data_IF_323054384705
#
_entry.id   IF_323054384705
#
_cell.length_a   1.000
_cell.length_b   1.000
_cell.length_c   1.000
_cell.angle_alpha   90.00
_cell.angle_beta   90.00
_cell.angle_gamma   90.00
#
_symmetry.space_group_name_H-M   'P 1'
#
loop_
_entity.id
_entity.type
_entity.pdbx_description
1 polymer ?
#
# COMPACT_ATOMS: atom_id res chain seq x y z
N UNK A 1 27.88 62.74 -7.22
CA UNK A 1 26.49 62.03 -6.96
C UNK A 1 26.82 60.44 -6.95
N UNK A 2 26.95 59.62 -6.02
CA UNK A 2 26.56 58.21 -6.16
C UNK A 2 25.56 57.24 -6.43
N UNK A 3 25.03 56.80 -6.99
CA UNK A 3 23.78 55.86 -7.65
C UNK A 3 23.89 54.91 -6.96
N UNK A 4 22.91 54.20 -5.92
CA UNK A 4 22.63 53.16 -5.17
C UNK A 4 21.85 52.63 -5.94
N UNK A 5 22.28 51.25 -6.62
CA UNK A 5 21.27 50.14 -7.58
C UNK A 5 20.53 49.76 -6.37
N UNK A 6 19.16 49.56 -5.54
CA UNK A 6 18.49 48.40 -5.23
C UNK A 6 17.91 47.56 -5.78
N UNK A 7 19.13 46.20 -5.94
CA UNK A 7 18.25 45.05 -6.03
C UNK A 7 17.58 44.05 -4.72
N UNK A 8 16.18 44.61 -5.75
CA UNK A 8 15.28 44.21 -4.92
C UNK A 8 15.10 42.19 -5.46
N UNK A 9 15.47 41.59 -4.64
CA UNK A 9 15.80 39.72 -4.56
C UNK A 9 14.20 39.37 -4.33
N UNK A 10 13.91 39.03 -5.25
CA UNK A 10 12.19 38.40 -5.20
C UNK A 10 12.46 37.29 -4.77
N UNK A 11 12.18 36.99 -3.34
CA UNK A 11 12.21 35.60 -2.51
C UNK A 11 11.14 34.94 -3.21
N UNK A 12 10.68 34.13 -4.16
CA UNK A 12 9.93 33.12 -4.78
C UNK A 12 9.37 31.98 -3.44
N UNK A 13 8.01 31.95 -3.30
CA UNK A 13 7.87 31.23 -2.09
C UNK A 13 8.33 30.25 -2.23
N UNK A 14 9.44 29.05 -1.37
CA UNK A 14 9.24 27.83 -1.51
C UNK A 14 8.28 26.93 -1.45
N UNK A 15 6.94 27.62 -0.63
CA UNK A 15 6.12 26.52 -0.46
C UNK A 15 5.29 26.12 -1.63
N UNK A 16 5.45 26.94 -3.01
CA UNK A 16 4.87 27.16 -3.90
C UNK A 16 5.41 25.89 -4.66
N UNK A 17 6.80 25.48 -4.56
CA UNK A 17 7.37 25.12 -5.04
C UNK A 17 7.25 23.65 -4.32
N UNK A 18 7.25 23.21 -3.72
CA UNK A 18 6.80 22.10 -2.92
C UNK A 18 5.19 21.52 -3.18
N UNK A 19 4.36 22.12 -3.19
CA UNK A 19 2.79 21.55 -3.60
C UNK A 19 3.07 21.81 -5.19
N UNK A 20 3.88 22.10 -5.88
CA UNK A 20 3.76 21.29 -7.46
C UNK A 20 4.41 19.74 -7.41
N UNK A 21 5.26 20.18 -6.65
CA UNK A 21 5.99 19.03 -6.51
C UNK A 21 5.09 17.60 -5.88
N UNK A 22 4.71 17.82 -5.22
CA UNK A 22 3.57 16.94 -4.00
C UNK A 22 3.01 16.43 -5.31
N UNK A 23 2.14 17.22 -6.26
CA UNK A 23 1.34 17.02 -7.03
C UNK A 23 1.31 15.97 -8.10
N UNK A 24 2.75 15.68 -8.37
CA UNK A 24 3.39 15.38 -9.89
C UNK A 24 3.91 13.80 -9.21
N UNK A 25 4.08 13.64 -7.89
CA UNK A 25 4.11 12.57 -7.23
C UNK A 25 2.93 12.08 -6.67
N UNK A 26 1.87 12.20 -7.14
CA UNK A 26 0.59 10.79 -6.85
C UNK A 26 -0.12 11.16 -8.11
N UNK A 27 -0.02 10.13 -9.03
CA UNK A 27 -0.35 9.98 -9.87
C UNK A 27 -0.61 8.34 -10.38
N UNK A 28 -2.23 8.56 -11.36
CA UNK A 28 -2.58 7.31 -11.83
C UNK A 28 -2.61 7.26 -12.90
N UNK A 29 -1.41 6.38 -13.73
CA UNK A 29 -1.69 5.49 -15.31
C UNK A 29 -1.97 4.61 -15.48
N UNK A 30 -2.05 4.09 -16.76
CA UNK A 30 -2.24 3.32 -17.33
C UNK A 30 -1.09 2.32 -17.69
N UNK A 31 -1.03 1.07 -17.14
CA UNK A 31 -0.35 -0.03 -17.09
C UNK A 31 0.69 0.31 -18.58
N UNK A 32 2.06 1.00 -18.46
CA UNK A 32 2.81 0.68 -19.52
C UNK A 32 3.75 -0.48 -19.85
N UNK A 33 3.67 -0.82 -21.63
CA UNK A 33 4.68 -1.86 -21.56
C UNK A 33 6.11 -2.22 -20.66
N UNK A 34 6.85 -1.26 -19.74
CA UNK A 34 7.66 -1.41 -18.73
C UNK A 34 7.11 -1.71 -18.05
N UNK A 35 5.90 -1.12 -17.34
CA UNK A 35 5.30 -1.71 -15.98
C UNK A 35 4.84 -3.42 -16.32
N UNK A 36 4.31 -3.52 -17.31
CA UNK A 36 3.92 -4.62 -17.42
C UNK A 36 4.38 -5.74 -17.95
N UNK A 37 5.92 -5.81 -18.60
CA UNK A 37 7.55 -6.65 -18.21
C UNK A 37 7.42 -7.14 -16.90
N UNK A 38 7.27 -5.58 -15.96
CA UNK A 38 8.12 -6.19 -14.71
C UNK A 38 6.88 -7.45 -14.12
N UNK A 39 5.57 -7.13 -14.87
CA UNK A 39 4.49 -8.12 -14.09
C UNK A 39 4.46 -9.35 -14.81
N UNK A 40 4.82 -9.43 -15.81
CA UNK A 40 4.46 -10.79 -16.56
C UNK A 40 4.71 -11.97 -16.10
N UNK A 41 4.46 -13.08 -15.76
CA UNK A 41 4.56 -14.32 -15.73
C UNK A 41 4.69 -14.03 -13.82
N UNK A 42 4.67 -12.48 -13.42
CA UNK A 42 5.01 -12.72 -11.95
C UNK A 42 3.47 -12.62 -10.94
N UNK A 43 2.82 -11.33 -10.61
CA UNK A 43 1.98 -11.22 -10.42
C UNK A 43 0.60 -10.55 -11.53
N UNK A 44 1.11 -10.65 -13.26
CA UNK A 44 0.45 -11.32 -14.00
C UNK A 44 0.57 -12.35 -14.55
N UNK A 45 -0.05 -13.26 -14.27
CA UNK A 45 0.11 -14.74 -14.58
C UNK A 45 -0.58 -15.00 -16.07
N UNK A 46 -0.01 -15.84 -16.81
CA UNK A 46 -0.44 -16.38 -17.90
C UNK A 46 -1.58 -16.49 -18.38
N UNK A 47 -2.68 -17.35 -17.22
CA UNK A 47 -4.01 -17.18 -17.17
C UNK A 47 -4.46 -16.31 -16.30
N UNK A 48 -4.29 -14.98 -16.14
CA UNK A 48 -4.74 -14.24 -15.17
C UNK A 48 -6.35 -13.51 -16.52
N UNK A 49 -6.99 -13.89 -15.82
CA UNK A 49 -8.11 -13.44 -15.99
C UNK A 49 -8.36 -11.92 -16.09
N UNK A 50 -7.79 -10.96 -15.48
CA UNK A 50 -7.72 -9.60 -15.39
C UNK A 50 -7.78 -8.93 -16.29
N UNK A 51 -8.29 -7.88 -17.28
CA UNK A 51 -7.59 -7.42 -18.50
C UNK A 51 -6.35 -5.98 -17.98
N UNK A 52 -5.93 -5.90 -18.70
CA UNK A 52 -4.49 -4.60 -18.54
C UNK A 52 -5.38 -3.67 -18.38
N UNK A 53 -6.08 -3.22 -19.27
CA UNK A 53 -7.12 -2.38 -19.13
C UNK A 53 -7.82 -1.78 -17.87
N UNK A 54 -8.25 -2.74 -17.28
CA UNK A 54 -8.86 -2.58 -15.61
C UNK A 54 -7.81 -2.09 -15.02
N UNK A 55 -6.67 -2.46 -15.15
CA UNK A 55 -4.85 -2.22 -13.72
C UNK A 55 -4.94 -0.51 -14.16
N UNK A 56 -4.22 -0.58 -12.79
CA UNK A 56 -3.88 1.52 -13.00
C UNK A 56 -2.49 1.33 -12.47
N UNK A 57 -1.47 1.82 -12.42
CA UNK A 57 -0.13 1.81 -12.16
C UNK A 57 -0.19 3.49 -11.24
N UNK A 58 0.21 3.63 -9.90
CA UNK A 58 -0.25 4.22 -9.01
C UNK A 58 1.62 5.03 -8.34
N UNK A 59 2.24 5.96 -8.73
CA UNK A 59 2.90 6.66 -7.65
C UNK A 59 2.15 7.52 -6.43
N UNK A 60 2.68 7.20 -5.26
CA UNK A 60 2.62 8.07 -4.48
C UNK A 60 3.99 8.11 -3.63
N UNK A 61 3.63 9.27 -2.29
CA UNK A 61 4.45 9.70 -1.30
C UNK A 61 4.08 8.53 -0.55
N UNK A 62 5.20 8.27 0.40
CA UNK A 62 4.74 8.21 2.02
C UNK A 62 6.67 8.16 3.19
N UNK A 63 6.07 8.00 4.31
CA UNK A 63 7.06 8.51 5.12
C UNK A 63 7.11 7.03 5.76
N UNK A 64 8.42 6.97 6.84
CA UNK A 64 8.98 5.96 7.20
C UNK A 64 8.30 6.45 8.45
N UNK A 65 9.11 5.71 9.68
CA UNK A 65 8.99 5.86 11.25
C UNK A 65 9.89 6.71 11.02
N UNK A 66 11.06 6.69 10.26
CA UNK A 66 12.01 8.19 11.12
C UNK A 66 11.64 9.78 10.54
N UNK A 67 10.22 9.50 9.37
CA UNK A 67 9.40 10.80 8.61
C UNK A 67 10.69 10.82 7.36
N UNK A 68 11.13 10.06 6.79
CA UNK A 68 11.85 9.90 6.34
C UNK A 68 10.82 9.68 4.23
N UNK A 69 10.69 10.75 3.46
CA UNK A 69 10.10 10.26 2.30
C UNK A 69 10.69 9.34 1.58
N UNK A 70 9.64 8.81 1.30
CA UNK A 70 9.81 7.62 0.07
C UNK A 70 9.28 7.76 -1.23
N UNK A 71 8.95 7.23 -2.53
CA UNK A 71 8.01 6.97 -3.73
C UNK A 71 7.86 5.61 -3.09
N UNK A 72 6.36 5.21 -3.37
CA UNK A 72 5.74 4.12 -3.77
C UNK A 72 5.14 3.85 -4.73
N UNK A 73 4.90 2.48 -5.44
CA UNK A 73 4.29 2.06 -6.98
C UNK A 73 3.22 0.75 -6.51
N UNK A 74 2.00 1.56 -6.94
CA UNK A 74 0.88 0.39 -6.49
C UNK A 74 0.34 -0.27 -8.22
N UNK A 75 -0.48 -1.16 -7.86
CA UNK A 75 -0.70 -1.76 -9.32
C UNK A 75 -2.24 -2.08 -8.84
N UNK A 76 -2.99 -1.60 -9.05
CA UNK A 76 -4.82 -1.49 -8.66
C UNK A 76 -5.45 -1.70 -9.53
N UNK A 77 -6.68 -2.18 -9.38
CA UNK A 77 -8.15 -1.85 -10.11
C UNK A 77 -8.37 -0.48 -10.39
N UNK A 78 -9.06 -0.09 -11.38
CA UNK A 78 -9.49 0.81 -11.98
C UNK A 78 -10.68 1.87 -11.12
N UNK A 79 -11.51 0.93 -10.28
CA UNK A 79 -12.55 1.12 -9.62
C UNK A 79 -12.39 1.75 -8.37
N UNK A 80 -10.50 1.42 -7.70
CA UNK A 80 -10.26 1.77 -6.51
C UNK A 80 -8.95 3.05 -6.84
N UNK A 81 -8.52 2.88 -7.74
CA UNK A 81 -7.51 4.32 -7.87
C UNK A 81 -7.44 4.92 -7.29
N UNK A 82 -8.71 6.07 -7.55
CA UNK A 82 -8.89 7.07 -6.83
C UNK A 82 -8.85 7.12 -5.95
N UNK A 83 -9.69 6.85 -5.05
CA UNK A 83 -9.50 6.35 -3.48
C UNK A 83 -8.34 5.73 -2.95
N UNK A 84 -7.90 5.30 -3.52
CA UNK A 84 -6.10 5.01 -3.05
C UNK A 84 -5.43 5.69 -3.07
N UNK A 85 -5.28 6.79 -4.02
CA UNK A 85 -4.50 7.90 -4.38
C UNK A 85 -5.11 9.34 -3.52
N UNK A 86 -6.37 9.58 -2.92
CA UNK A 86 -6.45 10.41 -2.16
C UNK A 86 -6.24 9.87 -0.66
N UNK A 87 -6.56 8.77 -0.46
CA UNK A 87 -5.64 7.93 1.34
C UNK A 87 -4.77 8.43 1.16
N UNK A 88 -3.51 8.06 0.32
CA UNK A 88 -2.10 7.76 0.24
C UNK A 88 -1.75 9.11 0.46
N UNK A 89 -2.03 9.96 -0.30
CA UNK A 89 -2.04 11.69 -0.19
C UNK A 89 -2.69 12.62 1.31
N UNK A 90 -3.44 11.70 1.71
CA UNK A 90 -3.95 11.99 3.09
C UNK A 90 -2.85 11.12 4.34
N UNK A 91 -2.15 9.76 4.33
CA UNK A 91 -1.63 9.58 4.97
C UNK A 91 -0.07 10.35 4.90
N UNK A 92 0.22 10.58 3.79
CA UNK A 92 1.21 11.00 3.91
C UNK A 92 1.26 13.02 4.03
N UNK A 93 0.61 13.55 4.45
CA UNK A 93 0.01 14.65 4.57
C UNK A 93 0.19 14.87 6.20
N UNK A 94 -0.26 13.52 6.56
CA UNK A 94 -0.50 13.72 8.30
C UNK A 94 1.05 12.76 8.90
N UNK A 95 1.31 12.40 7.94
CA UNK A 95 3.02 12.01 8.17
C UNK A 95 2.70 10.45 9.06
N UNK A 96 1.47 9.61 8.26
CA UNK A 96 1.08 8.01 8.94
C UNK A 96 2.12 7.42 8.18
N UNK A 97 2.42 6.73 9.17
CA UNK A 97 4.16 5.88 8.91
C UNK A 97 3.66 4.68 8.15
N UNK A 98 4.44 4.27 6.70
CA UNK A 98 4.02 3.80 6.21
C UNK A 98 5.70 2.69 5.35
N UNK A 99 6.27 1.97 6.09
CA UNK A 99 7.80 2.22 5.79
C UNK A 99 7.98 1.10 4.14
N UNK A 100 7.13 0.72 3.61
CA UNK A 100 7.26 0.64 2.43
C UNK A 100 6.66 -0.10 1.14
N UNK A 101 6.45 0.39 0.08
CA UNK A 101 5.38 0.48 -1.03
C UNK A 101 5.83 0.55 -1.81
N UNK A 102 5.86 -1.41 -3.00
CA UNK A 102 6.70 -1.64 -3.72
C UNK A 102 5.79 -2.68 -4.46
N UNK A 103 5.86 -2.93 -6.06
CA UNK A 103 5.18 -3.63 -6.58
C UNK A 103 5.58 -5.20 -6.23
N UNK A 104 4.99 -6.43 -6.09
CA UNK A 104 5.06 -7.58 -5.64
C UNK A 104 5.69 -8.04 -6.43
N UNK A 105 6.15 -7.84 -7.50
CA UNK A 105 7.05 -8.40 -8.47
C UNK A 105 8.49 -8.75 -8.14
N UNK A 106 8.81 -7.36 -7.32
CA UNK A 106 10.27 -6.99 -6.83
C UNK A 106 10.50 -8.50 -5.98
N UNK A 107 9.62 -8.98 -5.46
CA UNK A 107 9.14 -10.10 -4.30
C UNK A 107 9.36 -11.72 -5.44
N UNK A 108 9.49 -11.36 -6.67
CA UNK A 108 8.84 -12.75 -7.82
C UNK A 108 7.34 -12.95 -7.59
N UNK A 109 6.91 -12.03 -7.29
CA UNK A 109 5.00 -11.94 -6.87
C UNK A 109 5.15 -14.10 -5.24
N UNK A 110 5.82 -13.40 -4.44
CA UNK A 110 6.17 -14.61 -3.37
C UNK A 110 4.85 -13.53 -2.53
N UNK A 111 3.90 -13.23 -1.91
CA UNK A 111 3.37 -12.88 -0.71
C UNK A 111 4.26 -13.30 0.57
N UNK A 112 4.95 -14.20 0.70
CA UNK A 112 5.64 -14.17 1.97
C UNK A 112 6.47 -13.47 2.12
N UNK A 113 7.64 -13.18 0.58
CA UNK A 113 8.51 -13.08 0.85
C UNK A 113 8.64 -11.29 1.32
N UNK A 114 7.14 -10.54 0.48
CA UNK A 114 6.68 -9.65 0.38
C UNK A 114 6.44 -9.43 1.65
N UNK A 115 5.73 -9.64 2.62
CA UNK A 115 5.53 -9.46 3.48
C UNK A 115 6.27 -9.60 4.56
N UNK A 116 7.43 -10.50 4.42
CA UNK A 116 8.30 -10.54 5.79
C UNK A 116 9.49 -9.36 5.22
N UNK A 117 9.35 -8.65 4.29
CA UNK A 117 9.98 -7.27 4.14
C UNK A 117 9.30 -6.15 4.68
N UNK A 118 8.05 -5.86 5.14
CA UNK A 118 7.14 -5.21 5.32
C UNK A 118 6.43 -4.41 4.57
N UNK A 119 6.53 -4.91 3.31
CA UNK A 119 5.83 -4.26 1.83
C UNK A 119 4.77 -4.28 1.86
N UNK A 120 4.46 -3.24 1.65
CA UNK A 120 2.81 -2.54 1.36
C UNK A 120 2.45 -2.96 -0.20
N UNK A 121 1.27 -3.84 -0.44
CA UNK A 121 1.22 -3.93 -2.16
C UNK A 121 -0.34 -4.17 -2.26
N UNK A 122 -0.70 -4.36 -3.68
CA UNK A 122 -2.31 -4.82 -3.99
C UNK A 122 -2.78 -5.96 -4.84
N UNK A 123 -2.35 -5.70 -6.28
CA UNK A 123 -2.37 -6.61 -7.53
C UNK A 123 -0.92 -7.69 -7.62
N UNK A 124 -1.91 -8.68 -6.98
CA UNK A 124 -1.58 -9.85 -7.36
C UNK A 124 -2.10 -11.33 -7.65
N UNK A 125 -2.39 -11.67 -9.11
CA UNK A 125 -3.13 -12.96 -9.45
C UNK A 125 -2.60 -14.19 -8.83
N UNK A 126 -3.64 -14.57 -7.85
CA UNK A 126 -3.82 -16.10 -7.37
C UNK A 126 -5.02 -16.20 -6.52
N UNK A 127 -5.17 -17.20 -5.96
CA UNK A 127 -6.64 -17.72 -5.52
C UNK A 127 -5.60 -17.40 -4.17
N UNK A 128 -7.18 -17.46 -3.18
CA UNK A 128 -6.93 -17.34 -2.11
C UNK A 128 -6.54 -18.62 -1.66
N UNK A 129 -5.64 -18.85 -0.05
CA UNK A 129 -4.52 -20.18 0.27
C UNK A 129 -5.63 -20.88 0.60
N UNK A 130 -5.79 -22.62 -0.51
CA UNK A 130 -6.44 -23.48 0.16
C UNK A 130 -7.96 -23.51 -0.45
N UNK A 131 -8.09 -22.78 -1.45
CA UNK A 131 -9.35 -22.43 -2.40
C UNK A 131 -8.97 -22.49 -3.88
N UNK A 132 -10.19 -22.70 -4.39
CA UNK A 132 -10.18 -22.13 -6.00
C UNK A 132 -10.44 -20.95 -6.24
N UNK A 133 -11.04 -20.52 -5.35
CA UNK A 133 -11.78 -18.66 -5.27
C UNK A 133 -10.50 -17.81 -5.87
N UNK A 134 -10.50 -16.89 -6.29
CA UNK A 134 -9.81 -15.39 -6.25
C UNK A 134 -9.42 -15.11 -5.40
N UNK A 135 -8.49 -14.44 -5.16
CA UNK A 135 -8.66 -13.25 -4.16
C UNK A 135 -8.78 -12.11 -4.45
N UNK A 136 -9.05 -11.01 -3.54
CA UNK A 136 -9.59 -9.97 -3.79
C UNK A 136 -8.16 -9.16 -4.43
N UNK A 137 -6.77 -9.48 -3.86
CA UNK A 137 -5.63 -9.03 -4.86
C UNK A 137 -5.72 -9.64 -6.15
N UNK A 138 -5.87 -10.61 -6.65
CA UNK A 138 -6.20 -11.02 -7.73
C UNK A 138 -6.99 -10.45 -8.42
N UNK A 139 -7.81 -9.36 -8.03
CA UNK A 139 -8.89 -8.88 -8.64
C UNK A 139 -7.99 -7.25 -8.48
N UNK A 140 -7.35 -6.85 -8.09
CA UNK A 140 -7.05 -5.46 -7.33
C UNK A 140 -7.21 -4.64 -6.88
N UNK A 141 -8.68 -5.50 -6.07
CA UNK A 141 -9.83 -4.71 -4.92
C UNK A 141 -8.95 -4.62 -3.59
N UNK A 142 -7.96 -5.66 -3.07
CA UNK A 142 -7.65 -5.30 -1.75
C UNK A 142 -5.86 -4.87 -2.01
N UNK A 143 -5.71 -4.03 -0.71
CA UNK A 143 -4.50 -3.50 -0.70
C UNK A 143 -3.73 -4.05 0.80
N UNK A 144 -2.72 -4.43 1.29
CA UNK A 144 -2.26 -4.98 2.74
C UNK A 144 -1.04 -3.79 2.59
N UNK A 145 -1.18 -3.34 4.03
CA UNK A 145 -0.19 -2.23 4.45
C UNK A 145 0.62 -2.47 5.51
N UNK A 146 1.23 -2.27 5.32
CA UNK A 146 2.92 -2.46 6.61
C UNK A 146 2.49 -4.36 7.20
N UNK A 147 2.88 -4.86 6.57
CA UNK A 147 2.27 -6.27 6.36
C UNK A 147 2.87 -7.32 7.55
N UNK A 148 4.53 -6.81 7.89
CA UNK A 148 5.04 -7.48 9.14
C UNK A 148 4.55 -7.52 10.05
N UNK A 149 4.35 -6.04 10.72
CA UNK A 149 3.81 -5.48 11.80
C UNK A 149 2.52 -5.62 11.95
N UNK A 150 1.05 -6.31 10.59
CA UNK A 150 -0.25 -6.41 10.60
C UNK A 150 -0.40 -7.50 10.15
N UNK A 151 0.19 -8.65 10.90
CA UNK A 151 -0.38 -10.25 10.38
C UNK A 151 -1.31 -10.53 10.22
N UNK A 152 -1.38 -11.83 8.70
CA UNK A 152 -2.95 -12.65 9.26
C UNK A 152 -2.59 -13.60 10.26
N UNK A 153 -3.58 -13.66 11.07
CA UNK A 153 -3.89 -14.63 12.43
C UNK A 153 -5.15 -15.59 11.82
N UNK A 154 -4.53 -16.83 12.14
CA UNK A 154 -6.11 -17.29 12.40
C UNK A 154 -5.64 -19.20 13.28
N UNK A 155 -6.58 -19.98 13.75
CA UNK A 155 -6.46 -20.85 14.58
C UNK A 155 -7.18 -21.86 13.51
N UNK A 156 -5.94 -23.15 13.10
CA UNK A 156 -6.28 -24.00 12.30
C UNK A 156 -7.01 -25.15 12.95
N UNK A 157 -7.87 -26.11 12.24
CA UNK A 157 -8.33 -27.00 12.65
C UNK A 157 -8.28 -28.08 13.86
N UNK A 158 -6.82 -27.87 13.62
CA UNK A 158 -6.12 -28.47 15.20
C UNK A 158 -6.36 -27.37 16.44
N UNK A 159 -6.66 -26.38 16.18
CA UNK A 159 -6.30 -25.28 17.19
C UNK A 159 -4.87 -24.65 17.58
N UNK A 160 -4.35 -24.93 16.11
CA UNK A 160 -2.83 -23.80 16.24
C UNK A 160 -2.99 -22.59 15.72
N UNK A 161 -2.12 -21.74 16.23
CA UNK A 161 -2.20 -20.29 14.98
C UNK A 161 -1.26 -20.67 14.39
N UNK A 162 -2.02 -20.07 13.11
CA UNK A 162 -1.40 -19.53 11.92
C UNK A 162 -1.03 -18.20 11.70
N UNK A 163 0.16 -17.99 11.39
CA UNK A 163 0.47 -16.62 11.66
C UNK A 163 1.38 -16.42 10.16
N UNK A 164 1.09 -14.99 9.38
CA UNK A 164 1.72 -15.20 7.87
C UNK A 164 1.83 -13.19 8.03
N UNK A 165 2.92 -13.10 7.61
CA UNK A 165 4.55 -13.82 7.68
C UNK A 165 5.15 -14.20 8.79
N UNK A 166 5.67 -15.53 8.68
CA UNK A 166 5.86 -16.09 9.36
C UNK A 166 7.11 -15.68 10.69
N UNK A 167 7.33 -14.54 10.24
CA UNK A 167 8.16 -13.85 10.96
C UNK A 167 7.52 -13.00 11.98
N UNK A 168 6.15 -12.77 11.87
CA UNK A 168 5.44 -11.70 12.31
C UNK A 168 4.88 -12.35 13.79
N UNK A 169 5.77 -13.26 14.31
CA UNK A 169 5.19 -13.97 15.78
C UNK A 169 4.72 -12.64 17.18
N UNK A 170 6.47 -11.83 16.81
CA UNK A 170 6.29 -10.52 17.70
C UNK A 170 4.64 -9.85 17.78
N UNK A 171 4.46 -9.45 16.48
CA UNK A 171 3.45 -8.74 16.56
C UNK A 171 2.00 -9.30 16.00
N UNK A 172 1.71 -10.78 17.30
CA UNK A 172 0.19 -11.08 16.88
C UNK A 172 -0.41 -10.39 18.29
N UNK A 173 0.34 -10.06 19.23
CA UNK A 173 -0.01 -9.46 20.59
C UNK A 173 -0.80 -7.94 20.05
N UNK A 174 -2.07 -7.83 20.00
CA UNK A 174 -2.51 -6.55 19.64
C UNK A 174 -2.28 -5.89 20.93
N UNK A 175 -2.11 -6.37 21.76
CA UNK A 175 -2.66 -5.01 23.41
C UNK A 175 -0.57 -4.61 23.58
N UNK A 176 -0.11 -5.00 22.90
CA UNK A 176 1.24 -3.88 22.76
C UNK A 176 1.25 -3.25 22.06
N UNK A 177 2.44 -1.97 22.05
CA UNK A 177 2.33 -0.66 21.11
C UNK A 177 3.83 -1.18 20.32
N UNK A 178 3.92 -0.82 19.31
CA UNK A 178 4.90 -0.84 18.58
C UNK A 178 4.64 -0.13 17.08
N UNK A 179 5.92 0.19 16.60
CA UNK A 179 5.87 1.47 14.95
C UNK A 179 5.10 0.37 14.19
N UNK A 180 4.17 0.93 12.92
CA UNK A 180 3.63 0.75 12.31
C UNK A 180 2.37 -0.12 11.91
N UNK A 181 1.65 -0.44 13.55
CA UNK A 181 0.87 -1.11 14.10
C UNK A 181 -0.66 -0.33 13.50
N UNK A 182 -1.35 -0.62 12.70
CA UNK A 182 -2.54 -0.77 12.26
C UNK A 182 -3.56 -0.60 13.34
N UNK A 183 -4.33 0.06 13.72
CA UNK A 183 -5.85 0.30 14.95
C UNK A 183 -6.48 0.46 14.54
N UNK A 184 -8.21 -0.02 14.94
CA UNK A 184 -9.34 0.08 14.96
C UNK A 184 -9.35 1.68 15.07
N UNK A 185 -9.69 2.59 14.04
CA UNK A 185 -10.12 3.84 14.70
C UNK A 185 -9.05 4.67 14.50
N UNK A 186 -7.85 4.57 14.21
CA UNK A 186 -6.83 5.02 13.88
C UNK A 186 -6.86 5.71 12.40
N UNK A 187 -5.85 6.17 11.76
CA UNK A 187 -5.93 7.65 10.89
C UNK A 187 -6.32 6.57 9.26
N UNK A 188 -5.54 6.12 9.68
CA UNK A 188 -4.85 4.49 7.60
C UNK A 188 -6.56 3.95 8.13
N UNK A 189 -6.92 3.32 9.12
CA UNK A 189 -8.40 2.79 9.35
C UNK A 189 -9.72 3.46 9.09
N UNK A 190 -9.57 4.67 9.53
CA UNK A 190 -10.61 5.85 9.28
C UNK A 190 -10.59 5.67 7.84
N UNK A 191 -9.74 6.57 7.27
CA UNK A 191 -9.24 6.59 5.54
C UNK A 191 -10.30 5.25 4.82
N UNK A 192 -9.54 4.24 4.83
CA UNK A 192 -10.45 3.13 4.33
C UNK A 192 -11.28 3.19 4.03
N UNK A 193 -11.79 3.14 5.62
CA UNK A 193 -13.52 2.88 5.89
C UNK A 193 -14.40 4.03 5.35
N UNK A 194 -14.27 5.10 5.21
CA UNK A 194 -14.30 5.88 4.80
C UNK A 194 -14.46 6.18 3.32
N UNK A 195 -13.65 5.69 2.76
CA UNK A 195 -13.57 4.96 0.80
C UNK A 195 -14.38 3.78 0.54
N UNK A 196 -15.10 3.33 1.83
CA UNK A 196 -15.86 2.07 1.45
C UNK A 196 -15.25 0.70 1.41
N UNK A 197 -13.62 0.52 2.00
CA UNK A 197 -12.97 -0.42 2.14
C UNK A 197 -13.59 -1.17 3.39
N UNK A 198 -13.77 -2.34 3.70
CA UNK A 198 -13.19 -3.23 4.52
C UNK A 198 -12.39 -3.73 5.20
N UNK A 199 -11.96 -4.00 6.42
CA UNK A 199 -10.89 -4.39 7.29
C UNK A 199 -10.84 -5.74 7.42
N UNK A 200 -10.13 -6.60 6.99
CA UNK A 200 -9.45 -8.00 7.55
C UNK A 200 -9.23 -8.22 8.73
N UNK A 201 -8.49 -6.49 9.62
CA UNK A 201 -8.84 -7.29 11.22
C UNK A 201 -10.56 -7.12 12.19
N UNK A 202 -11.24 -6.75 11.27
CA UNK A 202 -12.15 -7.18 12.09
C UNK A 202 -13.37 -8.44 11.58
N UNK A 203 -12.69 -9.63 10.77
CA UNK A 203 -13.61 -10.48 10.79
C UNK A 203 -13.59 -11.84 12.01
N UNK A 204 -14.31 -12.42 11.87
CA UNK A 204 -14.73 -13.22 13.27
C UNK A 204 -14.16 -14.37 13.50
N UNK A 205 -13.76 -15.12 12.07
CA UNK A 205 -12.70 -16.27 12.52
C UNK A 205 -11.31 -16.61 12.11
N UNK A 206 -11.38 -15.47 11.12
CA UNK A 206 -9.54 -14.73 11.02
C UNK A 206 -9.34 -13.57 11.36
N UNK A 207 -8.35 -13.41 11.64
CA UNK A 207 -8.03 -11.47 11.43
C UNK A 207 -7.00 -11.08 10.56
N UNK A 208 -7.08 -10.40 9.79
CA UNK A 208 -6.16 -9.99 8.57
C UNK A 208 -5.62 -8.37 9.05
N UNK A 209 -5.01 -8.23 9.64
CA UNK A 209 -4.97 -6.56 10.23
C UNK A 209 -4.02 -6.23 9.21
N UNK A 210 -3.67 -6.43 8.37
CA UNK A 210 -2.80 -5.28 6.94
C UNK A 210 -3.84 -5.09 6.18
N UNK A 211 -4.70 -6.13 5.57
CA UNK A 211 -6.12 -5.86 4.60
C UNK A 211 -6.75 -5.24 4.70
N UNK A 212 -6.92 -4.45 3.68
CA UNK A 212 -8.29 -3.67 3.20
C UNK A 212 -9.10 -4.51 1.92
N UNK A 213 -10.07 -4.56 1.83
CA UNK A 213 -10.51 -4.67 0.54
C UNK A 213 -12.27 -3.73 0.45
N UNK A 214 -12.58 -3.86 -1.47
CA UNK A 214 -13.50 -3.47 -1.49
C UNK A 214 -14.32 -3.72 -2.56
#
# INVERSE_FOLDING_TARGET
MKRFILILLLAIPSVAMHAQQQTASFTIDTISDAIFARMWKKSYKADCTIPRSDLRYLRVLHVDAQGKTHEGEIVCNKKIAKDLIEIFRQLYKEQYPIERIRLVDEYDADDELSMRDNNSSCFNFRTVPGSKKLSKHAQGLAIDINTLYNPYVRRNKQGKLEVMPANAQPYVNRSRSFTYKIKQGDLLHRLFIQHGFRWGGAWRYSKDYQHFEK
#
